data_IF_744852378568
#
_entry.id   IF_744852378568
#
_cell.length_a   1.000
_cell.length_b   1.000
_cell.length_c   1.000
_cell.angle_alpha   90.00
_cell.angle_beta   90.00
_cell.angle_gamma   90.00
#
_symmetry.space_group_name_H-M   'P 1'
#
loop_
_entity.id
_entity.type
_entity.pdbx_description
1 polymer ?
#
# COMPACT_ATOMS: atom_id res chain seq x y z
N UNK A 1 42.45 -24.29 -34.54
CA UNK A 1 42.36 -23.52 -33.20
C UNK A 1 41.11 -23.13 -32.86
N UNK A 2 41.10 -23.51 -31.90
CA UNK A 2 39.55 -23.52 -31.05
C UNK A 2 39.09 -21.91 -30.57
N UNK A 3 37.79 -21.80 -30.51
CA UNK A 3 37.15 -20.81 -29.48
C UNK A 3 35.21 -21.17 -29.63
N UNK A 4 34.74 -22.03 -28.67
CA UNK A 4 34.21 -22.08 -27.76
C UNK A 4 33.13 -21.34 -28.25
N UNK A 5 31.87 -22.02 -27.92
CA UNK A 5 30.65 -20.99 -28.02
C UNK A 5 30.53 -21.09 -26.65
N UNK A 6 30.10 -20.11 -25.87
CA UNK A 6 29.38 -19.43 -24.36
C UNK A 6 28.12 -19.95 -24.14
N UNK A 7 27.82 -20.50 -23.50
CA UNK A 7 26.64 -21.21 -22.82
C UNK A 7 26.06 -20.63 -21.83
N UNK A 8 24.95 -20.05 -22.47
CA UNK A 8 23.58 -19.08 -21.76
C UNK A 8 23.37 -19.95 -20.73
N UNK A 9 23.79 -19.34 -19.44
CA UNK A 9 23.03 -20.16 -17.92
C UNK A 9 21.72 -19.41 -17.72
N UNK A 10 20.83 -20.36 -17.80
CA UNK A 10 19.29 -20.06 -17.32
C UNK A 10 19.76 -19.92 -15.83
N UNK A 11 18.86 -18.55 -15.67
CA UNK A 11 18.47 -18.21 -14.38
C UNK A 11 16.95 -18.83 -13.85
N UNK A 12 16.84 -19.83 -13.30
CA UNK A 12 16.13 -20.19 -13.22
C UNK A 12 14.88 -19.65 -12.02
N UNK A 13 13.91 -18.86 -12.58
CA UNK A 13 13.16 -18.16 -11.54
C UNK A 13 12.43 -19.26 -10.20
N UNK A 14 12.26 -18.75 -9.38
CA UNK A 14 11.73 -19.69 -8.14
C UNK A 14 10.47 -19.56 -9.16
N UNK A 15 9.47 -20.39 -8.71
CA UNK A 15 7.84 -21.03 -9.08
C UNK A 15 7.55 -21.01 -8.04
N UNK A 16 6.26 -20.27 -7.90
CA UNK A 16 5.35 -21.29 -6.28
C UNK A 16 5.67 -22.23 -5.73
N UNK A 17 6.18 -23.37 -6.24
CA UNK A 17 6.64 -24.66 -5.92
C UNK A 17 8.13 -24.71 -5.06
N UNK A 18 8.67 -23.57 -4.70
CA UNK A 18 9.96 -23.31 -4.19
C UNK A 18 9.83 -23.07 -2.62
N UNK A 19 8.14 -22.59 -2.50
CA UNK A 19 7.93 -22.53 -0.83
C UNK A 19 7.36 -23.60 -0.43
N UNK A 20 7.71 -24.83 -0.81
CA UNK A 20 7.18 -25.96 0.03
C UNK A 20 8.16 -27.26 0.02
N UNK A 21 9.61 -26.88 0.28
CA UNK A 21 10.65 -27.80 0.58
C UNK A 21 11.69 -26.94 1.15
N UNK A 22 11.49 -26.66 2.62
CA UNK A 22 12.49 -26.96 3.90
C UNK A 22 11.54 -26.98 5.02
N UNK A 23 10.94 -27.48 5.83
CA UNK A 23 10.37 -27.38 7.32
C UNK A 23 10.77 -29.05 7.95
N UNK A 24 11.68 -29.46 7.43
CA UNK A 24 12.23 -30.36 8.81
C UNK A 24 13.20 -29.45 9.73
N UNK A 25 13.21 -28.18 10.61
CA UNK A 25 13.56 -27.82 11.89
C UNK A 25 12.65 -27.17 12.86
N UNK A 26 11.87 -27.83 13.85
CA UNK A 26 11.65 -27.65 14.80
C UNK A 26 11.80 -25.69 15.66
N UNK A 27 10.56 -24.68 14.59
CA UNK A 27 10.95 -23.88 15.12
C UNK A 27 10.31 -23.51 16.59
N UNK A 28 10.87 -23.13 17.85
CA UNK A 28 9.72 -22.82 18.86
C UNK A 28 8.12 -22.03 18.49
N UNK A 29 7.44 -22.90 18.88
CA UNK A 29 6.00 -22.26 18.80
C UNK A 29 6.04 -21.28 20.29
N UNK A 30 6.18 -19.85 19.74
CA UNK A 30 5.25 -19.01 21.02
C UNK A 30 4.04 -19.47 21.32
N UNK A 31 3.83 -20.13 22.74
CA UNK A 31 2.77 -20.26 23.06
C UNK A 31 1.72 -19.06 23.83
N UNK A 32 1.03 -18.38 22.85
CA UNK A 32 0.08 -17.38 23.52
C UNK A 32 -0.99 -17.70 24.26
N UNK A 33 -0.65 -17.75 25.77
CA UNK A 33 -1.35 -18.34 27.32
C UNK A 33 -3.09 -17.45 27.37
N UNK A 34 -4.15 -18.35 26.66
CA UNK A 34 -5.59 -17.62 26.43
C UNK A 34 -6.14 -17.72 27.89
N UNK A 35 -5.41 -16.58 28.78
CA UNK A 35 -6.23 -16.62 30.09
C UNK A 35 -5.99 -15.38 31.04
N UNK A 36 -7.21 -14.61 30.67
CA UNK A 36 -7.02 -13.33 31.33
C UNK A 36 -8.45 -12.88 31.25
N UNK A 37 -9.34 -12.07 32.63
CA UNK A 37 -10.31 -12.28 33.12
C UNK A 37 -10.81 -11.05 31.83
N UNK A 38 -12.22 -11.40 31.64
CA UNK A 38 -13.58 -10.65 31.32
C UNK A 38 -12.93 -8.95 30.92
N UNK A 39 -13.21 -9.18 29.71
CA UNK A 39 -13.23 -7.68 28.91
C UNK A 39 -14.53 -7.47 29.18
N UNK A 40 -15.27 -6.14 29.35
CA UNK A 40 -15.91 -5.39 29.60
C UNK A 40 -16.93 -5.33 28.51
N UNK A 41 -18.69 -5.56 28.26
CA UNK A 41 -19.38 -5.55 26.97
C UNK A 41 -18.92 -3.85 26.14
N UNK A 42 -18.52 -3.35 25.55
CA UNK A 42 -18.71 -2.28 25.22
C UNK A 42 -17.22 -1.12 24.57
N UNK A 43 -15.89 -1.74 24.56
CA UNK A 43 -15.00 -1.03 23.62
C UNK A 43 -14.96 -1.26 22.18
N UNK A 44 -15.05 -0.24 21.64
CA UNK A 44 -15.17 0.20 19.85
C UNK A 44 -15.00 -0.90 19.15
N UNK A 45 -15.55 -1.30 18.05
CA UNK A 45 -15.16 -2.45 16.99
C UNK A 45 -13.60 -1.84 16.01
N UNK A 46 -12.41 -2.45 17.24
CA UNK A 46 -11.39 -2.34 16.34
C UNK A 46 -11.58 -2.75 14.90
N UNK A 47 -11.52 -1.71 14.23
CA UNK A 47 -11.14 -2.20 12.60
C UNK A 47 -10.26 -2.82 12.35
N UNK A 48 -10.57 -4.11 12.28
CA UNK A 48 -9.83 -5.15 11.79
C UNK A 48 -9.32 -5.46 10.38
N UNK A 49 -9.96 -4.30 8.92
CA UNK A 49 -9.81 -4.58 7.62
C UNK A 49 -8.89 -3.41 7.29
N UNK A 50 -8.34 -3.65 6.48
CA UNK A 50 -7.21 -2.73 6.09
C UNK A 50 -6.69 -3.15 4.85
N UNK A 51 -5.78 -2.09 4.53
CA UNK A 51 -5.46 -1.55 2.83
C UNK A 51 -4.20 -1.55 2.92
N UNK A 52 -3.29 -2.13 2.15
CA UNK A 52 -1.82 -2.03 1.58
C UNK A 52 -1.33 -1.21 0.13
N UNK A 53 -1.12 -0.38 0.22
CA UNK A 53 -0.39 0.51 -1.25
C UNK A 53 0.75 0.49 -1.42
N UNK A 54 1.37 -0.17 -2.29
CA UNK A 54 2.63 -0.49 -2.58
C UNK A 54 3.16 0.21 -3.33
N UNK A 55 4.02 1.50 -3.89
CA UNK A 55 4.46 2.01 -4.98
C UNK A 55 5.85 1.60 -5.57
N UNK A 56 5.48 1.68 -7.08
CA UNK A 56 6.37 1.00 -7.96
C UNK A 56 6.70 -0.25 -8.57
N UNK A 57 5.79 -1.19 -8.15
CA UNK A 57 5.95 -2.35 -8.77
C UNK A 57 5.26 -2.52 -10.39
N UNK A 58 5.42 -3.43 -11.10
CA UNK A 58 5.10 -3.56 -12.60
C UNK A 58 4.55 -2.04 -13.25
N UNK A 59 5.70 -1.17 -13.06
CA UNK A 59 5.50 0.18 -13.94
C UNK A 59 6.62 0.21 -15.14
N UNK A 60 6.85 0.02 -16.25
CA UNK A 60 7.59 0.49 -16.57
C UNK A 60 8.48 -0.80 -17.33
N UNK A 61 7.93 -2.07 -16.79
CA UNK A 61 8.62 -3.18 -17.07
C UNK A 61 9.53 -3.37 -15.85
N UNK A 62 10.07 -2.72 -14.99
CA UNK A 62 10.55 -2.87 -13.50
C UNK A 62 9.98 -4.01 -12.96
N UNK A 63 10.47 -4.00 -11.68
CA UNK A 63 10.00 -5.11 -10.49
C UNK A 63 8.68 -5.55 -10.87
N UNK A 64 8.72 -6.67 -11.80
CA UNK A 64 7.60 -7.17 -11.74
C UNK A 64 7.86 -8.16 -10.41
N UNK A 65 6.04 -7.80 -9.85
CA UNK A 65 5.99 -8.98 -8.85
C UNK A 65 4.29 -9.36 -9.14
N UNK A 66 4.20 -11.07 -8.82
CA UNK A 66 2.71 -11.33 -9.50
C UNK A 66 2.06 -10.78 -8.17
N UNK A 67 0.86 -10.90 -8.40
CA UNK A 67 -0.05 -10.45 -7.12
C UNK A 67 -0.87 -11.50 -7.06
N UNK A 68 -0.32 -13.24 -7.31
CA UNK A 68 -0.34 -14.11 -6.66
C UNK A 68 0.18 -14.65 -5.11
N UNK A 69 1.96 -13.81 -5.89
CA UNK A 69 2.80 -14.21 -4.83
C UNK A 69 2.82 -12.18 -3.53
N UNK A 70 2.50 -11.26 -4.31
CA UNK A 70 2.25 -11.18 -3.19
C UNK A 70 0.81 -11.08 -1.95
N UNK A 71 0.29 -11.73 -2.93
CA UNK A 71 -0.99 -12.28 -1.46
C UNK A 71 -0.84 -13.24 -0.83
N UNK A 72 0.20 -14.17 -1.33
CA UNK A 72 0.97 -15.37 -0.48
C UNK A 72 2.18 -14.85 0.35
N UNK A 73 2.85 -13.37 0.21
CA UNK A 73 2.97 -13.10 1.36
C UNK A 73 2.45 -12.68 2.71
N UNK A 74 1.27 -12.04 2.10
CA UNK A 74 0.26 -11.71 2.98
C UNK A 74 -0.10 -12.31 4.14
N UNK A 75 -0.45 -13.50 3.08
CA UNK A 75 -1.01 -14.47 3.85
C UNK A 75 0.03 -15.41 4.88
N UNK A 76 1.27 -15.46 4.61
CA UNK A 76 2.56 -16.19 5.65
C UNK A 76 2.79 -15.31 6.63
N UNK A 77 2.50 -14.03 6.13
CA UNK A 77 2.63 -12.85 7.38
C UNK A 77 1.29 -12.91 8.59
N UNK A 78 0.20 -13.62 8.24
CA UNK A 78 -0.97 -14.02 9.30
C UNK A 78 -1.67 -13.18 8.90
N UNK A 79 -1.98 -12.49 7.52
CA UNK A 79 -2.91 -11.55 7.20
C UNK A 79 -4.27 -12.30 6.60
N UNK A 80 -5.05 -12.03 7.35
CA UNK A 80 -6.54 -12.74 6.62
C UNK A 80 -7.26 -12.09 5.65
N UNK A 81 -8.50 -13.04 4.37
CA UNK A 81 -8.84 -12.36 3.57
C UNK A 81 -8.72 -11.59 2.66
N UNK A 82 -7.39 -11.69 2.35
CA UNK A 82 -6.06 -11.44 1.90
C UNK A 82 -6.75 -11.27 0.30
N UNK A 83 -6.64 -9.78 -0.52
CA UNK A 83 -7.46 -9.72 -1.79
C UNK A 83 -6.56 -8.62 -2.31
N UNK A 84 -6.40 -8.86 -3.71
CA UNK A 84 -5.65 -7.88 -4.42
C UNK A 84 -6.15 -7.13 -5.10
N UNK A 85 -6.17 -5.94 -5.74
CA UNK A 85 -6.81 -5.10 -6.72
C UNK A 85 -5.49 -4.80 -7.85
N UNK A 86 -5.89 -5.13 -9.02
CA UNK A 86 -4.98 -4.41 -10.44
C UNK A 86 -3.48 -5.14 -9.67
N UNK A 87 -2.90 -4.10 -10.68
CA UNK A 87 -1.11 -4.76 -11.01
C UNK A 87 -0.60 -3.59 -10.22
N UNK A 88 -1.29 -2.47 -9.85
CA UNK A 88 0.03 -1.60 -9.47
C UNK A 88 -0.01 -1.61 -7.72
N UNK A 89 -0.34 -2.88 -6.95
CA UNK A 89 -0.09 -2.83 -5.74
C UNK A 89 -0.87 -2.79 -5.21
N UNK A 90 -2.23 -3.06 -4.54
CA UNK A 90 -3.26 -3.05 -3.37
C UNK A 90 -3.38 -4.26 -3.14
N UNK A 91 -3.57 -3.92 -1.41
CA UNK A 91 -3.97 -5.58 -1.20
C UNK A 91 -4.89 -4.61 0.14
N UNK A 92 -5.85 -6.10 0.31
CA UNK A 92 -7.10 -5.58 1.12
C UNK A 92 -6.61 -6.95 2.34
N UNK A 93 -6.93 -6.33 3.32
CA UNK A 93 -6.89 -8.07 4.21
C UNK A 93 -7.31 -7.30 5.41
N UNK A 94 -7.26 -8.49 6.61
CA UNK A 94 -7.51 -8.44 7.60
C UNK A 94 -6.49 -8.55 8.56
N UNK A 95 -6.56 -8.12 9.93
CA UNK A 95 -5.32 -7.89 10.72
C UNK A 95 -5.61 -7.75 11.91
N UNK A 96 -5.50 -8.17 13.09
CA UNK A 96 -5.28 -7.16 14.38
C UNK A 96 -4.57 -5.69 14.19
N UNK A 97 -4.85 -4.71 14.69
CA UNK A 97 -4.06 -3.67 14.67
C UNK A 97 -2.27 -3.75 15.00
N UNK A 98 -1.97 -4.71 15.70
CA UNK A 98 -0.55 -4.82 16.27
C UNK A 98 0.12 -5.78 15.17
N UNK A 99 -0.22 -6.48 13.93
CA UNK A 99 0.09 -6.63 13.15
C UNK A 99 0.27 -6.26 12.17
N UNK A 100 -1.26 -5.71 11.96
CA UNK A 100 -1.44 -4.12 10.58
C UNK A 100 0.01 -3.13 10.27
N UNK A 101 0.25 -3.07 12.00
CA UNK A 101 1.49 -2.06 12.28
C UNK A 101 2.61 -2.56 11.35
N UNK A 102 2.63 -4.07 11.45
CA UNK A 102 4.33 -4.35 11.33
C UNK A 102 4.18 -4.73 9.86
N UNK A 103 3.27 -4.72 9.19
CA UNK A 103 2.46 -5.25 7.76
C UNK A 103 3.72 -4.65 6.84
N UNK A 104 3.95 -3.05 6.77
CA UNK A 104 4.43 -2.79 5.68
C UNK A 104 6.22 -2.83 5.78
N UNK A 105 7.00 -3.34 6.97
CA UNK A 105 8.06 -3.23 6.95
C UNK A 105 8.07 -5.15 6.83
N UNK A 106 7.53 -5.93 7.57
CA UNK A 106 7.23 -7.29 6.93
C UNK A 106 7.23 -7.42 5.40
N UNK A 107 6.29 -6.92 4.60
CA UNK A 107 6.11 -7.13 3.69
C UNK A 107 6.95 -6.63 2.69
N UNK A 108 7.66 -5.45 2.88
CA UNK A 108 8.86 -4.41 2.44
C UNK A 108 10.01 -5.50 2.39
N UNK A 109 10.62 -5.96 3.50
CA UNK A 109 11.30 -6.96 3.78
C UNK A 109 11.62 -8.20 2.88
N UNK A 110 9.99 -8.82 2.76
CA UNK A 110 10.04 -9.95 1.88
C UNK A 110 10.23 -10.53 0.45
N UNK A 111 10.14 -8.83 -0.10
CA UNK A 111 9.72 -8.02 -1.47
C UNK A 111 11.53 -8.11 -1.85
N UNK A 112 12.31 -7.38 -0.85
CA UNK A 112 13.53 -7.09 -0.89
C UNK A 112 14.11 -8.41 -0.77
N UNK A 113 14.29 -9.27 0.08
CA UNK A 113 14.62 -10.68 0.21
C UNK A 113 14.65 -11.32 -1.16
N UNK A 114 13.27 -11.50 -1.71
CA UNK A 114 12.69 -12.32 -2.47
C UNK A 114 13.23 -11.64 -4.03
N UNK A 115 13.00 -10.41 -4.32
CA UNK A 115 12.73 -10.43 -5.69
C UNK A 115 14.02 -8.84 -5.66
N UNK A 116 15.15 -8.91 -4.95
CA UNK A 116 16.11 -8.22 -4.60
C UNK A 116 15.71 -6.19 -4.86
N UNK A 117 14.48 -5.71 -4.74
CA UNK A 117 14.29 -4.86 -4.71
C UNK A 117 13.49 -4.07 -3.35
N UNK A 118 13.50 -2.66 -3.44
CA UNK A 118 12.83 -2.42 -1.99
C UNK A 118 11.62 -1.27 -2.56
N UNK A 119 10.13 -2.21 -2.20
CA UNK A 119 9.53 -1.54 -2.44
C UNK A 119 8.40 -0.54 -0.85
N UNK A 120 7.89 0.62 -1.37
CA UNK A 120 7.41 1.15 -0.24
C UNK A 120 6.17 0.74 -0.10
N UNK A 121 5.65 0.44 0.89
CA UNK A 121 4.35 -0.10 1.26
C UNK A 121 3.44 0.85 2.42
N UNK A 122 2.49 1.61 2.10
CA UNK A 122 1.78 2.09 2.92
C UNK A 122 0.29 1.72 3.76
N UNK A 123 -0.08 1.55 5.08
CA UNK A 123 -1.19 0.83 5.59
C UNK A 123 -2.28 1.74 5.90
N UNK A 124 -3.72 1.49 5.49
CA UNK A 124 -5.05 2.68 6.21
C UNK A 124 -5.81 1.09 6.62
N UNK A 125 -6.30 1.59 7.04
CA UNK A 125 -8.23 1.18 7.76
C UNK A 125 -9.01 1.81 7.13
N UNK A 126 -10.36 0.51 6.79
CA UNK A 126 -11.16 0.89 6.13
C UNK A 126 -11.79 1.94 6.53
N UNK A 127 -11.85 2.60 7.98
CA UNK A 127 -12.27 3.69 8.62
C UNK A 127 -11.53 4.93 7.93
N UNK A 128 -10.64 4.86 7.77
CA UNK A 128 -9.73 5.79 7.60
C UNK A 128 -10.29 6.11 6.52
N UNK A 129 -10.13 4.66 4.80
CA UNK A 129 -10.42 5.50 3.59
C UNK A 129 -12.01 6.18 3.43
N UNK A 130 -12.81 5.38 4.75
CA UNK A 130 -14.59 5.78 4.07
C UNK A 130 -13.77 7.57 4.47
N UNK A 131 -13.30 7.63 5.45
CA UNK A 131 -13.08 9.58 5.82
C UNK A 131 -12.26 10.09 4.46
N UNK A 132 -11.22 9.76 4.05
CA UNK A 132 -10.96 9.95 2.92
C UNK A 132 -11.84 10.26 1.54
N UNK A 133 -12.42 9.87 1.75
CA UNK A 133 -13.36 9.45 0.37
C UNK A 133 -14.67 10.92 0.43
N UNK A 134 -15.07 10.83 2.64
CA UNK A 134 -15.86 12.06 2.53
C UNK A 134 -15.32 13.44 2.51
N UNK A 135 -13.95 13.40 3.00
CA UNK A 135 -13.14 14.79 3.29
C UNK A 135 -12.74 15.51 2.26
N UNK A 136 -12.92 14.85 0.64
CA UNK A 136 -12.27 14.78 -0.63
C UNK A 136 -12.63 16.35 -0.64
N UNK A 137 -11.98 17.96 -0.68
CA UNK A 137 -12.42 18.88 -0.70
C UNK A 137 -12.68 19.17 -2.23
N UNK A 138 -12.03 18.57 -3.25
CA UNK A 138 -12.30 18.80 -4.63
C UNK A 138 -13.30 18.19 -5.44
N UNK A 139 -13.73 16.68 -4.61
CA UNK A 139 -14.84 16.38 -5.20
C UNK A 139 -16.04 16.98 -4.56
N UNK A 140 -15.92 17.36 -2.98
CA UNK A 140 -17.04 18.45 -2.32
C UNK A 140 -17.41 20.05 -3.53
N UNK A 141 -16.63 20.18 -4.15
CA UNK A 141 -16.21 21.73 -5.22
C UNK A 141 -16.86 20.68 -6.13
N UNK A 142 -17.22 19.71 -6.73
CA UNK A 142 -17.62 19.26 -8.12
C UNK A 142 -16.73 18.57 -9.22
N UNK A 143 -15.96 18.65 -8.96
CA UNK A 143 -14.61 18.31 -9.66
C UNK A 143 -14.74 16.87 -10.66
N UNK A 144 -14.60 16.24 -11.51
CA UNK A 144 -14.63 15.43 -12.01
C UNK A 144 -13.56 14.30 -11.75
N UNK A 145 -14.55 13.22 -10.93
CA UNK A 145 -14.16 11.63 -10.21
C UNK A 145 -12.33 11.37 -11.25
N UNK A 146 -12.77 11.29 -12.67
CA UNK A 146 -11.74 10.81 -13.32
C UNK A 146 -10.15 11.43 -13.05
N UNK A 147 -10.05 12.93 -12.82
CA UNK A 147 -9.19 14.16 -12.44
C UNK A 147 -8.77 13.94 -11.03
N UNK A 148 -9.21 13.53 -10.32
CA UNK A 148 -8.86 13.54 -8.74
C UNK A 148 -7.97 12.44 -8.53
N UNK A 149 -6.91 12.64 -7.78
CA UNK A 149 -5.73 11.41 -7.47
C UNK A 149 -5.77 11.56 -5.58
N UNK A 150 -5.61 10.38 -4.74
CA UNK A 150 -4.83 11.14 -3.56
C UNK A 150 -3.46 10.82 -3.57
N UNK A 151 -2.50 11.48 -2.85
CA UNK A 151 -1.41 10.85 -2.31
C UNK A 151 -1.18 10.37 -0.93
N UNK A 152 -1.13 9.54 -0.63
CA UNK A 152 -1.37 8.58 0.87
C UNK A 152 0.41 8.73 1.11
N UNK A 153 0.71 9.56 2.70
CA UNK A 153 1.58 9.92 3.32
C UNK A 153 1.70 8.81 3.92
N UNK A 154 3.38 8.21 4.63
CA UNK A 154 3.30 7.28 5.43
C UNK A 154 3.07 7.73 7.01
N UNK A 155 4.02 9.22 7.16
CA UNK A 155 3.34 9.90 8.49
C UNK A 155 2.83 11.18 8.29
N UNK A 156 1.98 11.81 9.35
CA UNK A 156 1.81 13.01 9.40
C UNK A 156 2.76 13.93 9.07
N UNK A 157 3.15 15.13 8.16
CA UNK A 157 3.54 16.22 7.65
C UNK A 157 3.96 17.21 9.09
N UNK A 158 4.93 18.25 9.03
CA UNK A 158 5.01 19.35 10.28
C UNK A 158 4.01 20.17 9.43
N UNK A 159 3.17 20.64 10.02
CA UNK A 159 2.49 22.12 9.56
C UNK A 159 3.30 23.45 8.55
N UNK A 160 4.79 23.43 9.28
CA UNK A 160 5.31 24.33 8.68
C UNK A 160 6.29 23.25 7.51
N UNK A 161 6.26 22.34 7.16
CA UNK A 161 6.67 21.79 5.92
C UNK A 161 5.12 21.60 4.95
N UNK A 162 4.37 21.72 5.19
CA UNK A 162 2.93 21.49 4.32
C UNK A 162 2.58 23.45 3.70
N UNK A 163 2.71 24.03 4.58
CA UNK A 163 2.97 25.68 4.19
C UNK A 163 4.12 26.03 3.61
N UNK A 164 5.32 25.20 3.20
CA UNK A 164 5.97 25.39 2.25
C UNK A 164 6.30 24.78 0.99
N UNK A 165 5.47 23.99 0.80
CA UNK A 165 4.77 23.65 -0.54
C UNK A 165 4.04 25.53 -1.63
N UNK A 166 4.41 24.72 -2.57
CA UNK A 166 4.46 25.62 -4.06
C UNK A 166 3.41 25.21 -4.73
N UNK A 167 2.55 26.09 -4.34
CA UNK A 167 0.97 25.67 -4.78
C UNK A 167 1.18 25.36 -6.54
N UNK A 168 1.55 26.89 -6.60
CA UNK A 168 1.39 27.49 -8.00
C UNK A 168 2.26 26.55 -8.75
N UNK A 169 2.84 25.34 -8.47
CA UNK A 169 4.36 24.43 -9.50
C UNK A 169 4.03 24.35 -10.38
N UNK A 170 2.48 23.48 -10.76
CA UNK A 170 1.65 23.39 -11.63
C UNK A 170 0.41 23.34 -12.09
N UNK A 171 0.51 24.47 -12.46
CA UNK A 171 -0.84 25.28 -13.13
C UNK A 171 -1.43 23.97 -14.51
N UNK A 172 -2.80 23.91 -14.74
CA UNK A 172 -4.07 24.37 -13.53
C UNK A 172 -4.26 23.20 -12.27
N UNK A 173 -3.04 21.60 -12.44
CA UNK A 173 -3.31 21.71 -11.26
C UNK A 173 -3.78 22.22 -9.90
N UNK A 174 -4.08 21.45 -9.07
CA UNK A 174 -4.27 21.83 -7.60
C UNK A 174 -4.01 20.83 -6.35
N UNK A 175 -3.67 21.01 -4.99
CA UNK A 175 -3.83 20.18 -4.02
C UNK A 175 -3.90 20.55 -2.93
N UNK A 176 -4.48 19.77 -2.18
CA UNK A 176 -4.81 20.35 -0.68
C UNK A 176 -4.26 19.24 0.30
N UNK A 177 -3.92 19.64 1.31
CA UNK A 177 -3.10 18.62 2.18
C UNK A 177 -3.99 18.19 3.62
N UNK A 178 -4.63 17.09 3.79
CA UNK A 178 -5.50 17.31 4.96
C UNK A 178 -5.17 15.64 6.14
N UNK A 179 -4.63 15.67 6.87
CA UNK A 179 -4.02 14.55 7.83
C UNK A 179 -2.44 14.32 6.89
N UNK A 180 -3.02 12.89 6.83
CA UNK A 180 -1.67 12.34 5.68
C UNK A 180 -2.02 12.21 4.61
N UNK A 181 -3.14 12.39 3.69
CA UNK A 181 -3.08 12.70 2.16
C UNK A 181 -2.92 14.11 1.74
N UNK A 182 -2.97 13.81 1.05
CA UNK A 182 -2.01 15.17 -0.35
C UNK A 182 -3.49 14.93 -1.38
N UNK A 183 -4.94 15.51 -1.60
CA UNK A 183 -5.49 15.30 -2.45
C UNK A 183 -5.33 15.97 -3.86
N UNK A 184 -5.39 15.62 -4.79
CA UNK A 184 -5.11 16.31 -6.09
C UNK A 184 -6.34 16.05 -6.94
N UNK A 185 -6.53 17.61 -7.77
CA UNK A 185 -7.07 17.61 -8.99
C UNK A 185 -6.04 17.81 -10.12
N UNK A 186 -6.23 17.18 -10.99
CA UNK A 186 -5.25 17.47 -11.98
C UNK A 186 -6.40 16.89 -13.60
N UNK A 187 -6.71 18.06 -13.77
CA UNK A 187 -7.58 18.46 -14.93
C UNK A 187 -6.84 17.94 -16.37
N UNK A 188 -5.38 18.03 -16.60
CA UNK A 188 -4.87 17.39 -17.24
C UNK A 188 -4.08 16.11 -17.27
N UNK A 189 -4.35 15.56 -16.23
CA UNK A 189 -4.08 13.88 -16.07
C UNK A 189 -2.47 14.37 -15.46
N UNK A 190 -2.39 12.78 -14.49
CA UNK A 190 -1.52 13.27 -13.72
C UNK A 190 -0.22 12.96 -14.36
N UNK A 191 0.26 12.16 -15.31
CA UNK A 191 1.18 12.32 -16.49
C UNK A 191 1.81 13.34 -16.33
N UNK A 192 0.79 14.65 -16.32
CA UNK A 192 1.55 15.93 -16.96
C UNK A 192 2.08 16.95 -15.51
N UNK A 193 1.41 16.43 -14.49
CA UNK A 193 1.55 16.83 -13.32
C UNK A 193 2.94 16.98 -12.83
N UNK A 194 3.63 18.33 -12.20
CA UNK A 194 4.57 18.38 -11.77
C UNK A 194 4.51 17.96 -10.25
N UNK A 195 3.20 18.03 -9.75
CA UNK A 195 2.77 17.37 -8.39
C UNK A 195 3.62 15.41 -8.24
N UNK A 196 5.05 15.53 -8.33
CA UNK A 196 5.19 14.15 -8.08
C UNK A 196 5.84 13.66 -6.70
N UNK A 197 5.35 11.98 -6.66
CA UNK A 197 5.98 11.95 -5.02
C UNK A 197 7.70 12.67 -5.15
N UNK A 198 8.15 12.67 -5.72
CA UNK A 198 9.82 12.73 -5.13
C UNK A 198 9.82 14.64 -5.02
N UNK A 199 8.95 15.21 -5.49
CA UNK A 199 8.25 16.40 -4.64
C UNK A 199 8.25 16.34 -3.31
N UNK A 200 7.24 16.05 -3.53
CA UNK A 200 6.37 15.93 -1.85
C UNK A 200 7.09 14.99 -0.82
N UNK A 201 7.97 14.32 -1.43
CA UNK A 201 9.40 13.62 -0.76
C UNK A 201 10.65 14.39 0.34
N UNK A 202 11.09 15.22 -0.85
CA UNK A 202 11.55 15.55 -0.31
C UNK A 202 11.03 17.03 0.59
N UNK A 203 9.87 17.44 0.25
CA UNK A 203 9.39 18.54 1.05
C UNK A 203 8.66 18.39 2.57
N UNK A 204 8.26 16.90 2.62
CA UNK A 204 7.25 16.49 3.64
C UNK A 204 8.11 15.87 4.36
N UNK A 205 9.54 15.03 3.97
CA UNK A 205 10.38 14.22 4.92
C UNK A 205 9.72 13.13 5.05
N UNK A 206 8.59 12.06 4.36
CA UNK A 206 7.82 11.18 3.89
C UNK A 206 7.46 10.52 2.75
N UNK A 207 7.52 9.60 2.84
CA UNK A 207 7.03 8.60 1.95
C UNK A 207 5.87 8.96 1.19
N UNK A 208 5.63 9.59 -0.11
CA UNK A 208 3.97 9.28 -1.07
C UNK A 208 4.50 8.17 -1.51
N UNK A 209 2.84 7.50 -1.28
CA UNK A 209 1.96 6.70 -2.36
C UNK A 209 0.90 7.09 -3.03
N UNK A 210 0.35 7.27 -4.74
CA UNK A 210 -0.52 7.90 -5.22
C UNK A 210 -1.21 6.91 -5.88
N UNK A 211 -2.63 7.14 -5.48
CA UNK A 211 -3.97 6.21 -6.67
C UNK A 211 -4.46 7.71 -7.16
N UNK A 212 -5.45 6.87 -8.33
CA UNK A 212 -6.27 7.39 -8.90
C UNK A 212 -7.87 7.12 -8.07
N UNK A 213 -8.21 8.08 -7.80
CA UNK A 213 -9.55 8.06 -7.17
C UNK A 213 -10.79 6.75 -7.44
N UNK A 214 -10.73 6.20 -8.71
CA UNK A 214 -11.20 5.07 -8.68
C UNK A 214 -10.93 3.91 -7.84
N UNK A 215 -9.59 4.10 -8.06
CA UNK A 215 -9.02 3.23 -7.64
C UNK A 215 -9.29 2.94 -5.66
N UNK A 216 -9.30 4.30 -5.46
CA UNK A 216 -9.95 4.65 -3.87
C UNK A 216 -11.05 4.24 -3.28
N UNK A 217 -11.81 4.79 -4.05
CA UNK A 217 -13.69 4.24 -4.02
C UNK A 217 -13.30 3.00 -4.13
N UNK A 218 -13.07 2.17 -5.14
CA UNK A 218 -12.89 0.80 -5.08
C UNK A 218 -12.47 -0.23 -4.04
N UNK A 219 -11.20 0.72 -3.49
CA UNK A 219 -10.61 0.22 -1.87
C UNK A 219 -11.45 0.30 -0.75
N UNK A 220 -12.30 1.26 -0.96
CA UNK A 220 -13.14 1.91 -0.07
C UNK A 220 -14.22 0.34 0.08
N UNK A 221 -14.88 0.10 -1.05
CA UNK A 221 -15.87 -0.76 -1.19
C UNK A 221 -15.37 -1.73 -0.80
N UNK A 222 -14.57 -2.65 -0.83
CA UNK A 222 -13.68 -4.04 -0.64
C UNK A 222 -13.63 -4.44 0.45
N UNK A 223 -12.94 -2.63 1.34
CA UNK A 223 -12.47 -2.90 2.80
C UNK A 223 -14.36 -2.98 3.65
N UNK A 224 -15.12 -2.35 3.01
CA UNK A 224 -16.38 -2.20 3.35
C UNK A 224 -17.09 -3.68 3.43
N UNK A 225 -16.96 -4.31 2.30
CA UNK A 225 -17.32 -5.53 2.20
C UNK A 225 -16.66 -6.79 2.84
N UNK A 226 -15.80 -6.23 3.83
CA UNK A 226 -14.74 -7.30 4.70
C UNK A 226 -15.60 -6.89 5.76
N UNK A 227 -15.47 -5.70 6.26
CA UNK A 227 -16.01 -4.97 7.34
C UNK A 227 -17.75 -5.80 7.80
N UNK A 228 -18.22 -5.97 7.25
CA UNK A 228 -19.81 -6.84 7.10
C UNK A 228 -19.96 -7.75 7.95
N UNK A 229 -19.48 -8.41 8.55
CA UNK A 229 -20.42 -8.97 9.66
C UNK A 229 -21.94 -9.45 8.93
N UNK A 230 -21.85 -10.75 8.80
CA UNK A 230 -23.89 -11.07 8.52
C UNK A 230 -24.03 -11.46 10.08
#
# INVERSE_FOLDING_TARGET
MSRSKARATSSRRPTASSWQASSTRSSPRIRWSSDGPGRPPGEGMTEKTHVALLRGINVGGKNKLLMSDLAAMFVESGCEDVRTYIQSGNVVFRADPELARLVPDVIGAAIAECFGYRVPVLTRTGGELAAIVRENPFLRGGAETGKLHVGFLAEQPEAAAVDSLDRDRSPPDEFAVLGREVYFHCPLGLARTKFTAPYFESKLSTTMTVRNWRTVLRLREMTAGLGGCR
#
